data_IF_562026354647
#
_entry.id   IF_562026354647
#
_cell.length_a   1.000
_cell.length_b   1.000
_cell.length_c   1.000
_cell.angle_alpha   90.00
_cell.angle_beta   90.00
_cell.angle_gamma   90.00
#
_symmetry.space_group_name_H-M   'P 1'
#
loop_
_entity.id
_entity.type
_entity.pdbx_description
1 polymer ?
#
# COMPACT_ATOMS: atom_id res chain seq x y z
N UNK A 1 11.21 22.54 1.42
CA UNK A 1 10.67 21.48 2.62
C UNK A 1 9.72 20.73 2.38
N UNK A 2 8.40 20.76 1.21
CA UNK A 2 7.73 19.64 0.57
C UNK A 2 8.20 18.64 0.03
N UNK A 3 8.77 18.91 -0.78
CA UNK A 3 9.62 18.21 -1.36
C UNK A 3 10.34 16.89 -0.47
N UNK A 4 11.33 17.31 0.58
CA UNK A 4 11.45 16.29 1.44
C UNK A 4 10.80 15.78 1.99
N UNK A 5 9.62 16.17 2.67
CA UNK A 5 7.92 15.66 3.36
C UNK A 5 7.64 14.42 2.47
N UNK A 6 7.13 14.61 1.03
CA UNK A 6 7.36 13.61 0.08
C UNK A 6 7.88 12.50 0.08
N UNK A 7 9.56 12.82 -0.16
CA UNK A 7 10.37 11.81 -0.08
C UNK A 7 10.43 11.20 1.24
N UNK A 8 10.55 11.84 2.12
CA UNK A 8 9.92 10.76 3.32
C UNK A 8 9.01 10.09 3.75
N UNK A 9 7.88 10.34 2.98
CA UNK A 9 6.65 9.65 3.04
C UNK A 9 6.88 8.56 2.09
N UNK A 10 6.96 8.72 1.15
CA UNK A 10 7.64 7.93 0.28
C UNK A 10 8.54 6.42 0.30
N UNK A 11 9.50 7.00 0.93
CA UNK A 11 10.48 5.92 1.85
C UNK A 11 9.70 4.99 3.07
N UNK A 12 8.99 5.73 3.85
CA UNK A 12 8.14 5.27 4.56
C UNK A 12 7.67 4.22 4.00
N UNK A 13 6.42 4.04 3.13
CA UNK A 13 5.50 3.44 2.25
C UNK A 13 5.96 2.49 1.78
N UNK A 14 7.38 2.72 0.77
CA UNK A 14 8.39 2.26 0.20
C UNK A 14 9.17 0.32 1.21
N UNK A 15 9.27 0.99 2.43
CA UNK A 15 9.82 0.50 3.14
C UNK A 15 8.63 -0.79 3.67
N UNK A 16 7.17 -0.08 3.92
CA UNK A 16 6.21 -0.79 4.54
C UNK A 16 5.53 -2.13 3.67
N UNK A 17 5.56 -1.66 1.80
CA UNK A 17 5.37 -2.79 0.91
C UNK A 17 6.45 -3.63 0.67
N UNK A 18 7.77 -2.65 0.98
CA UNK A 18 8.86 -4.10 0.71
C UNK A 18 8.79 -4.80 1.83
N UNK A 19 8.66 -4.64 3.12
CA UNK A 19 8.88 -5.89 4.09
C UNK A 19 7.55 -6.75 4.06
N UNK A 20 5.98 -6.28 3.92
CA UNK A 20 4.88 -6.46 3.84
C UNK A 20 5.25 -7.84 2.53
N UNK A 21 5.36 -7.44 1.42
CA UNK A 21 5.63 -8.46 0.58
C UNK A 21 6.81 -9.18 0.32
N UNK A 22 8.13 -8.86 0.98
CA UNK A 22 9.45 -10.28 1.62
C UNK A 22 8.52 -10.92 2.53
N UNK A 23 7.12 -11.41 3.29
CA UNK A 23 6.81 -11.75 4.45
C UNK A 23 5.48 -12.41 3.59
N UNK A 24 5.13 -12.06 2.97
CA UNK A 24 4.02 -12.91 2.02
C UNK A 24 4.34 -13.70 0.95
N UNK A 25 6.09 -13.43 0.69
CA UNK A 25 6.46 -14.41 -0.18
C UNK A 25 7.37 -15.59 0.46
N UNK A 26 7.52 -15.32 1.71
CA UNK A 26 7.95 -16.39 2.33
C UNK A 26 7.31 -17.10 3.06
N UNK A 27 6.48 -16.49 3.98
CA UNK A 27 5.38 -17.04 4.78
C UNK A 27 3.80 -16.69 4.23
N UNK A 28 3.41 -16.90 3.53
CA UNK A 28 1.80 -16.33 2.80
C UNK A 28 0.84 -17.22 4.13
N UNK A 29 1.25 -18.27 4.50
CA UNK A 29 -0.32 -19.15 4.96
C UNK A 29 0.08 -18.29 6.37
N UNK A 30 0.71 -17.46 7.16
CA UNK A 30 0.68 -17.08 8.28
C UNK A 30 -0.02 -15.46 8.10
N UNK A 31 0.51 -14.98 7.16
CA UNK A 31 0.35 -13.73 6.22
C UNK A 31 -1.17 -13.76 6.17
N UNK A 32 -1.74 -14.63 5.76
CA UNK A 32 -3.03 -14.46 5.06
C UNK A 32 -4.06 -14.82 6.26
N UNK A 33 -3.56 -15.32 6.70
CA UNK A 33 -4.60 -15.80 8.33
C UNK A 33 -4.56 -14.71 9.20
N UNK A 34 -3.61 -13.59 8.79
CA UNK A 34 -3.99 -12.20 9.78
C UNK A 34 -4.58 -11.60 9.48
N UNK A 35 -5.51 -11.86 8.30
CA UNK A 35 -6.65 -11.14 7.73
C UNK A 35 -7.60 -12.05 7.58
N UNK A 36 -7.42 -13.09 8.11
CA UNK A 36 -8.81 -13.96 7.96
C UNK A 36 -9.09 -15.06 6.80
N UNK A 37 -7.71 -14.87 5.69
CA UNK A 37 -7.67 -15.52 4.53
C UNK A 37 -7.20 -16.71 5.17
N UNK A 38 -7.88 -18.08 4.17
CA UNK A 38 -7.27 -19.49 3.87
C UNK A 38 -7.25 -20.10 3.06
N UNK A 39 -6.05 -20.17 2.27
CA UNK A 39 -5.65 -20.59 1.00
C UNK A 39 -6.01 -21.73 0.86
N UNK A 40 -7.07 -22.16 0.05
CA UNK A 40 -7.75 -23.72 -0.33
C UNK A 40 -6.81 -24.64 -0.84
N UNK A 41 -6.13 -24.64 -1.64
CA UNK A 41 -4.65 -24.78 -2.38
C UNK A 41 -3.18 -24.22 -2.77
N UNK A 42 -2.62 -25.29 -3.37
CA UNK A 42 -1.19 -24.79 -3.35
C UNK A 42 -1.58 -23.38 -4.49
N UNK A 43 -2.36 -23.42 -5.56
CA UNK A 43 -2.30 -22.03 -6.44
C UNK A 43 -2.97 -21.36 -5.69
N UNK A 44 -4.15 -21.02 -4.51
CA UNK A 44 -3.93 -20.01 -4.19
C UNK A 44 -2.69 -19.47 -2.76
N UNK A 45 -1.67 -20.00 -2.74
CA UNK A 45 -0.67 -19.94 -1.86
C UNK A 45 0.50 -19.29 -3.02
N UNK A 46 0.32 -19.54 -4.07
CA UNK A 46 0.75 -18.97 -5.57
C UNK A 46 0.34 -17.56 -5.65
N UNK A 47 -0.79 -17.63 -5.52
CA UNK A 47 -1.64 -16.46 -6.07
C UNK A 47 -0.80 -15.30 -5.18
N UNK A 48 -1.37 -15.40 -3.48
CA UNK A 48 -0.58 -14.58 -2.50
C UNK A 48 0.64 -14.54 -2.76
N UNK A 49 1.70 -15.74 -2.97
CA UNK A 49 3.25 -15.00 -3.45
C UNK A 49 3.03 -14.15 -4.57
N UNK A 50 2.42 -13.87 -5.40
CA UNK A 50 2.34 -13.06 -6.99
C UNK A 50 1.99 -11.63 -6.61
N UNK A 51 0.64 -11.70 -6.02
CA UNK A 51 0.21 -10.48 -5.39
C UNK A 51 0.54 -9.41 -4.28
N UNK A 52 0.52 -10.55 -2.84
CA UNK A 52 0.99 -9.53 -1.98
C UNK A 52 1.98 -10.16 -1.42
N UNK A 53 2.99 -10.70 -2.51
CA UNK A 53 4.53 -10.73 -2.56
C UNK A 53 5.50 -9.86 -2.83
N UNK A 54 5.23 -10.85 -4.24
CA UNK A 54 5.81 -10.13 -5.95
C UNK A 54 5.63 -8.64 -6.32
N UNK A 55 4.11 -8.13 -6.45
CA UNK A 55 4.13 -7.01 -6.78
C UNK A 55 4.18 -6.03 -5.37
N UNK A 56 3.99 -6.45 -4.31
CA UNK A 56 3.94 -5.42 -3.06
C UNK A 56 5.83 -5.28 -3.01
N UNK A 57 6.57 -5.93 -3.08
CA UNK A 57 7.60 -5.93 -2.96
C UNK A 57 8.41 -4.43 -4.45
N UNK A 58 7.50 -5.25 -5.89
CA UNK A 58 8.30 -4.32 -7.15
C UNK A 58 7.44 -2.69 -6.91
N UNK A 59 6.62 -2.78 -6.18
CA UNK A 59 5.90 -1.58 -5.80
C UNK A 59 6.55 -0.97 -4.56
N UNK A 60 7.34 -1.42 -3.46
CA UNK A 60 8.20 -1.14 -2.37
C UNK A 60 9.14 -0.47 -2.71
N UNK A 61 9.91 -1.15 -3.65
CA UNK A 61 11.05 -0.86 -4.28
C UNK A 61 11.17 0.51 -5.26
N UNK A 62 9.94 0.37 -6.20
CA UNK A 62 9.70 1.70 -6.70
C UNK A 62 9.66 2.87 -5.98
N UNK A 63 8.72 2.67 -5.06
CA UNK A 63 8.65 4.20 -4.12
C UNK A 63 9.81 4.69 -2.92
N UNK A 64 10.60 3.46 -2.87
CA UNK A 64 12.28 3.97 -2.63
C UNK A 64 12.92 4.20 -3.38
N UNK A 65 13.23 4.03 -4.43
CA UNK A 65 13.54 4.71 -5.73
C UNK A 65 13.14 5.85 -5.98
N UNK A 66 12.09 6.62 -6.12
CA UNK A 66 11.12 7.42 -6.56
C UNK A 66 11.79 8.27 -5.42
N UNK A 67 11.94 7.71 -3.53
CA UNK A 67 12.03 9.01 -2.84
C UNK A 67 13.31 9.73 -2.46
N UNK A 68 14.48 9.11 -3.39
CA UNK A 68 15.55 9.20 -2.99
C UNK A 68 15.92 10.44 -4.44
N UNK A 69 15.20 10.35 -5.59
CA UNK A 69 15.37 10.92 -6.55
C UNK A 69 14.27 12.26 -6.44
N UNK A 70 14.44 13.79 -6.23
CA UNK A 70 14.09 14.79 -6.21
C UNK A 70 12.61 15.52 -7.29
N UNK A 71 12.99 14.53 -8.53
CA UNK A 71 12.66 14.84 -9.91
C UNK A 71 11.15 13.61 -10.09
N UNK A 72 11.63 12.80 -9.44
CA UNK A 72 10.58 11.49 -9.35
C UNK A 72 9.79 11.22 -8.35
N UNK A 73 10.00 12.56 -7.08
CA UNK A 73 8.69 12.17 -6.31
C UNK A 73 7.62 12.54 -6.45
N UNK A 74 7.11 13.35 -7.64
CA UNK A 74 6.10 13.46 -8.11
C UNK A 74 5.32 12.42 -8.43
N UNK A 75 6.59 11.20 -9.56
CA UNK A 75 5.68 9.61 -9.80
C UNK A 75 5.06 9.20 -8.89
N UNK A 76 6.04 9.16 -7.60
CA UNK A 76 6.00 8.02 -6.67
C UNK A 76 4.68 8.62 -6.21
N UNK A 77 4.87 9.60 -6.03
CA UNK A 77 3.56 10.04 -5.03
C UNK A 77 2.05 9.94 -5.85
N UNK A 78 1.83 10.04 -7.45
CA UNK A 78 0.75 9.56 -8.27
C UNK A 78 0.75 8.51 -8.25
N UNK A 79 2.01 7.13 -8.01
CA UNK A 79 1.39 5.73 -7.83
C UNK A 79 0.80 5.68 -6.93
N UNK A 80 1.38 5.88 -5.76
CA UNK A 80 0.47 5.96 -4.29
C UNK A 80 -0.40 6.52 -3.68
N UNK A 81 -0.65 7.69 -4.86
CA UNK A 81 -2.55 7.78 -4.75
C UNK A 81 -3.10 6.70 -5.80
N UNK A 82 -2.50 5.88 -6.88
CA UNK A 82 -3.55 5.35 -6.90
C UNK A 82 -3.71 3.91 -6.32
N UNK A 83 -2.62 3.82 -5.82
CA UNK A 83 -2.77 2.23 -4.92
C UNK A 83 -3.51 2.58 -3.79
N UNK A 84 -3.68 3.59 -3.31
CA UNK A 84 -3.97 3.67 -1.99
C UNK A 84 -5.87 4.03 -2.46
N UNK A 85 -5.83 4.79 -3.57
CA UNK A 85 -7.18 5.61 -4.08
C UNK A 85 -7.70 3.83 -4.03
N UNK A 86 -7.05 2.95 -4.97
CA UNK A 86 -7.82 2.11 -5.14
C UNK A 86 -8.22 1.05 -3.74
N UNK A 87 -7.04 1.17 -3.22
CA UNK A 87 -7.13 0.37 -1.80
C UNK A 87 -8.39 0.41 -0.45
N UNK A 88 -8.41 1.71 -0.71
CA UNK A 88 -9.02 2.57 0.16
C UNK A 88 -10.68 2.31 -0.90
N UNK A 89 -11.03 2.28 -1.78
CA UNK A 89 -11.89 1.91 -2.05
C UNK A 89 -12.50 0.51 -2.22
N UNK A 90 -11.84 -0.46 -2.82
CA UNK A 90 -12.14 -1.77 -2.59
C UNK A 90 -12.71 -2.14 -1.06
N UNK A 91 -11.30 -1.58 -0.10
CA UNK A 91 -12.28 -1.90 1.46
C UNK A 91 -13.75 -1.45 1.92
N UNK A 92 -13.32 0.03 1.48
CA UNK A 92 -15.14 0.86 1.85
C UNK A 92 -16.35 -0.21 1.17
N UNK A 93 -15.85 -0.52 -0.36
CA UNK A 93 -17.11 -1.47 -0.95
C UNK A 93 -17.06 -3.30 -0.29
N UNK A 94 -16.40 -3.87 0.12
CA UNK A 94 -15.86 -5.05 0.95
C UNK A 94 -16.57 -4.57 2.30
N UNK A 95 -16.73 -3.63 2.75
CA UNK A 95 -17.37 -3.56 3.83
C UNK A 95 -18.78 -3.07 3.95
N UNK A 96 -19.02 -2.36 2.64
CA UNK A 96 -20.10 -2.11 2.39
C UNK A 96 -21.54 -3.35 1.82
N UNK A 97 -20.77 -4.34 1.35
CA UNK A 97 -21.18 -5.67 0.25
C UNK A 97 -21.02 -6.90 1.46
N UNK A 98 -19.95 -6.52 1.79
CA UNK A 98 -19.77 -8.06 3.04
C UNK A 98 -19.79 -7.97 4.54
N UNK A 99 -20.05 -6.81 4.98
CA UNK A 99 -20.44 -6.40 6.90
C UNK A 99 -19.54 -7.20 7.37
N UNK A 100 -18.26 -6.81 7.44
CA UNK A 100 -16.96 -7.97 7.74
C UNK A 100 -17.50 -7.19 9.99
N UNK A 101 -17.50 -8.27 10.90
CA UNK A 101 -17.45 -8.16 12.09
C UNK A 101 -16.39 -7.30 12.43
N UNK A 102 -15.20 -7.42 12.21
CA UNK A 102 -14.08 -7.52 13.09
C UNK A 102 -13.43 -6.13 12.95
N UNK A 103 -12.43 -5.55 13.87
CA UNK A 103 -12.29 -4.56 14.28
C UNK A 103 -10.82 -4.58 12.87
N UNK A 104 -10.21 -5.38 12.89
CA UNK A 104 -9.14 -5.07 12.40
C UNK A 104 -9.14 -4.55 10.95
N UNK A 105 -10.60 -4.76 9.77
CA UNK A 105 -10.73 -4.39 8.95
C UNK A 105 -11.31 -3.00 8.90
N UNK A 106 -11.82 -2.46 10.09
CA UNK A 106 -11.59 -1.03 9.99
C UNK A 106 -10.87 -0.32 10.80
N UNK A 107 -9.72 -0.89 11.20
CA UNK A 107 -8.17 -0.39 11.75
C UNK A 107 -7.37 -0.26 10.37
N UNK A 108 -7.28 -1.32 9.37
CA UNK A 108 -6.84 -1.14 8.21
C UNK A 108 -7.75 -0.10 7.18
N UNK A 109 -8.75 0.18 7.35
CA UNK A 109 -9.58 1.20 6.40
C UNK A 109 -8.80 2.62 7.37
N UNK A 110 -8.81 2.49 8.26
CA UNK A 110 -8.06 3.97 8.62
C UNK A 110 -6.88 4.07 8.45
N UNK A 111 -5.94 3.47 8.55
CA UNK A 111 -4.85 3.22 7.88
C UNK A 111 -4.71 3.96 6.56
N UNK A 112 -5.48 2.89 5.64
CA UNK A 112 -5.51 3.11 4.27
C UNK A 112 -6.04 4.72 3.89
N UNK A 113 -7.27 5.52 4.76
CA UNK A 113 -7.98 6.53 4.38
C UNK A 113 -7.01 7.08 4.78
N UNK A 114 -6.06 7.93 5.90
CA UNK A 114 -5.05 8.53 6.30
C UNK A 114 -3.70 8.65 5.61
N UNK A 115 -3.03 7.58 5.18
CA UNK A 115 -2.65 6.83 4.23
C UNK A 115 -2.78 8.02 2.62
N UNK A 116 -3.62 7.65 2.39
CA UNK A 116 -4.70 8.16 1.02
C UNK A 116 -4.73 9.74 1.39
N UNK A 117 -5.69 10.29 2.31
CA UNK A 117 -5.20 11.50 2.34
C UNK A 117 -4.07 12.76 2.80
N UNK A 118 -3.22 11.73 3.71
CA UNK A 118 -1.39 12.39 3.43
C UNK A 118 -0.78 12.64 1.83
N UNK A 119 -0.69 11.58 1.22
CA UNK A 119 -1.03 11.38 -0.26
C UNK A 119 -1.36 12.31 -1.54
N UNK A 120 -2.85 12.51 -0.73
CA UNK A 120 -3.86 13.59 -1.87
C UNK A 120 -3.29 15.38 -1.29
N UNK A 121 -2.49 14.98 -0.13
CA UNK A 121 -2.00 16.83 0.19
C UNK A 121 -0.57 16.85 -0.12
N UNK A 122 0.49 15.61 -0.50
CA UNK A 122 1.34 15.72 -0.66
C UNK A 122 0.92 16.31 -2.35
N UNK A 123 0.56 15.53 -3.26
CA UNK A 123 0.63 15.26 -4.73
C UNK A 123 0.12 17.04 -4.69
N UNK A 124 -0.93 17.47 -4.45
CA UNK A 124 -1.78 18.92 -4.43
C UNK A 124 -0.74 19.95 -4.03
N UNK A 125 -0.28 19.30 -3.44
CA UNK A 125 0.48 20.70 -2.36
C UNK A 125 1.82 20.65 -3.42
N UNK A 126 2.69 20.15 -3.84
CA UNK A 126 3.60 19.89 -4.65
C UNK A 126 3.39 20.49 -6.06
N UNK A 127 2.34 20.44 -7.05
CA UNK A 127 2.06 21.15 -7.96
C UNK A 127 1.42 22.50 -7.88
N UNK A 128 0.96 23.04 -6.56
CA UNK A 128 0.60 23.93 -6.33
C UNK A 128 1.88 25.15 -5.93
N UNK A 129 3.27 24.68 -6.14
CA UNK A 129 4.13 25.22 -6.23
C UNK A 129 5.14 25.06 -7.32
N UNK A 130 5.04 24.49 -8.42
CA UNK A 130 5.47 24.38 -9.79
C UNK A 130 5.13 25.39 -10.73
#
# INVERSE_FOLDING_TARGET
>A
MLTKLAQGFLLLQGIAFFVLGVWFLIEPTTMASTIGLVPESPAGLAELRAVYGGLEIALGIFLVVTSFRANWSGIGLWLLLSCYGGITAGRIAGILLDQPDDTFTLQLLGFEACSLLITILLVFGQKLRS
#
